data_IF_405698867127
#
_entry.id   IF_405698867127
#
_cell.length_a   1.000
_cell.length_b   1.000
_cell.length_c   1.000
_cell.angle_alpha   90.00
_cell.angle_beta   90.00
_cell.angle_gamma   90.00
#
_symmetry.space_group_name_H-M   'P 1'
#
loop_
_entity.id
_entity.type
_entity.pdbx_description
1 polymer ?
#
# COMPACT_ATOMS: atom_id res chain seq x y z
N UNK A 1 3.47 0.08 -19.26
CA UNK A 1 2.63 0.34 -19.08
C UNK A 1 1.92 0.19 -17.18
N UNK A 2 1.19 1.27 -16.78
CA UNK A 2 1.80 1.37 -15.94
C UNK A 2 0.47 0.25 -14.98
N UNK A 3 0.62 -0.02 -13.74
CA UNK A 3 -0.24 -0.71 -13.14
C UNK A 3 -0.27 -0.43 -11.80
N UNK A 4 -1.45 -0.93 -11.15
CA UNK A 4 -1.87 -0.63 -9.90
C UNK A 4 -2.18 -1.89 -8.88
N UNK A 5 -1.36 -2.29 -7.96
CA UNK A 5 -1.25 -3.42 -6.98
C UNK A 5 -2.28 -3.01 -5.82
N UNK A 6 -3.10 -3.52 -5.30
CA UNK A 6 -3.53 -3.59 -4.20
C UNK A 6 -3.65 -4.69 -3.19
N UNK A 7 -2.65 -4.21 -2.24
CA UNK A 7 -2.68 -5.40 -0.97
C UNK A 7 -3.83 -4.98 -0.21
N UNK A 8 -4.99 -6.09 0.41
CA UNK A 8 -5.30 -6.00 1.27
C UNK A 8 -5.09 -6.67 2.14
N UNK A 9 -5.66 -5.96 3.59
CA UNK A 9 -4.79 -5.93 4.92
C UNK A 9 -6.43 -5.96 5.61
N UNK A 10 -6.44 -7.39 6.26
CA UNK A 10 -7.31 -7.35 7.34
C UNK A 10 -7.44 -7.40 8.91
N UNK A 11 -7.55 -6.23 9.13
CA UNK A 11 -6.68 -5.63 10.51
C UNK A 11 -7.93 -5.72 11.73
N UNK A 12 -7.74 -6.31 12.70
CA UNK A 12 -8.41 -6.65 13.90
C UNK A 12 -8.57 -4.71 14.53
N UNK A 13 -10.31 -4.49 14.99
CA UNK A 13 -10.70 -3.42 14.99
C UNK A 13 -9.63 -2.58 15.88
N UNK A 14 -9.01 -3.47 17.23
CA UNK A 14 -8.08 -2.62 17.88
C UNK A 14 -7.09 -2.37 17.25
N UNK A 15 -6.37 -2.96 16.06
CA UNK A 15 -5.01 -2.52 15.77
C UNK A 15 -5.13 -1.39 14.41
N UNK A 16 -6.12 -0.81 14.41
CA UNK A 16 -6.09 0.47 13.26
C UNK A 16 -5.17 1.48 13.21
N UNK A 17 -4.98 2.02 14.83
CA UNK A 17 -4.16 2.95 14.89
C UNK A 17 -2.62 2.62 14.82
N UNK A 18 -2.09 1.41 15.29
CA UNK A 18 -0.93 1.47 15.08
C UNK A 18 -0.51 0.71 13.67
N UNK A 19 -1.55 0.04 12.99
CA UNK A 19 -0.86 -0.23 11.20
C UNK A 19 -1.12 1.39 10.87
N UNK A 20 -1.84 2.07 10.88
CA UNK A 20 -1.60 3.66 10.28
C UNK A 20 -0.28 4.00 10.67
N UNK A 21 0.09 4.07 12.17
CA UNK A 21 1.54 4.09 12.67
C UNK A 21 2.82 3.84 11.92
N UNK A 22 2.43 2.51 11.46
CA UNK A 22 3.58 1.73 11.10
C UNK A 22 3.85 2.19 9.79
N UNK A 23 2.38 2.21 9.10
CA UNK A 23 2.80 2.68 7.84
C UNK A 23 2.82 3.95 7.30
N UNK A 24 2.26 4.79 7.59
CA UNK A 24 3.32 6.34 7.81
C UNK A 24 4.64 6.18 7.86
N UNK A 25 5.78 5.19 8.61
CA UNK A 25 6.78 4.86 8.43
C UNK A 25 6.85 4.44 7.23
N UNK A 26 6.49 3.64 6.71
CA UNK A 26 6.80 2.70 5.28
C UNK A 26 7.16 2.97 4.09
N UNK A 27 6.01 4.02 4.18
CA UNK A 27 5.62 4.89 3.21
C UNK A 27 6.44 5.76 2.35
N UNK A 28 7.78 6.35 3.06
CA UNK A 28 8.44 7.06 2.68
C UNK A 28 10.03 5.65 2.32
N UNK A 29 9.58 4.43 2.71
CA UNK A 29 10.57 3.32 1.84
C UNK A 29 10.56 3.32 0.48
N UNK A 30 8.69 3.11 0.15
CA UNK A 30 9.12 3.01 -1.15
C UNK A 30 9.24 4.07 -2.21
N UNK A 31 9.08 5.02 -2.08
CA UNK A 31 9.20 6.61 -2.75
C UNK A 31 10.29 6.37 -3.28
N UNK A 32 11.41 5.57 -2.93
CA UNK A 32 12.70 5.51 -3.80
C UNK A 32 12.82 4.33 -4.83
N UNK A 33 11.90 3.80 -4.82
CA UNK A 33 11.62 2.44 -5.87
C UNK A 33 11.81 3.12 -7.18
N UNK A 34 12.34 2.44 -7.88
CA UNK A 34 12.69 2.70 -9.61
C UNK A 34 10.80 2.44 -10.13
N UNK A 35 10.64 3.79 -10.46
CA UNK A 35 9.24 2.91 -11.50
C UNK A 35 7.80 3.18 -10.57
N UNK A 36 8.67 3.24 -9.69
CA UNK A 36 7.22 3.30 -8.19
C UNK A 36 6.18 5.07 -8.78
N UNK A 37 5.01 5.78 -8.59
CA UNK A 37 4.62 6.22 -8.99
C UNK A 37 3.70 6.89 -8.05
N UNK A 38 3.41 6.35 -7.12
CA UNK A 38 2.52 6.71 -5.87
C UNK A 38 1.70 5.60 -4.52
N UNK A 39 1.56 6.11 -4.10
CA UNK A 39 0.76 5.31 -2.99
C UNK A 39 -0.39 5.47 -2.30
N UNK A 40 -1.58 4.75 -1.87
CA UNK A 40 -2.18 5.08 -1.05
C UNK A 40 -2.81 4.50 -0.66
N UNK A 41 -2.89 4.82 1.16
CA UNK A 41 -4.03 3.83 2.30
C UNK A 41 -5.11 4.46 2.52
N UNK A 42 -6.59 3.22 2.13
CA UNK A 42 -7.16 3.62 2.21
C UNK A 42 -7.73 2.65 3.44
N UNK A 43 -8.24 4.07 4.69
CA UNK A 43 -9.32 3.43 5.73
C UNK A 43 -10.23 2.70 5.65
N UNK A 44 -10.92 1.38 5.85
CA UNK A 44 -12.12 1.02 5.69
C UNK A 44 -13.58 2.31 6.35
N UNK A 45 -13.81 2.89 5.69
CA UNK A 45 -15.49 3.69 6.72
C UNK A 45 -16.69 3.05 6.98
N UNK A 46 -17.49 2.04 5.57
CA UNK A 46 -18.51 1.43 5.76
C UNK A 46 -18.27 0.21 5.32
N UNK A 47 -18.83 -1.13 5.27
CA UNK A 47 -18.87 -2.19 4.56
C UNK A 47 -17.85 -3.19 4.64
N UNK A 48 -16.72 -2.94 4.66
CA UNK A 48 -15.29 -3.87 5.19
C UNK A 48 -15.08 -3.43 6.26
N UNK A 49 -14.29 -3.96 6.81
CA UNK A 49 -13.03 -3.44 7.96
C UNK A 49 -11.20 -4.06 7.72
N UNK A 50 -11.43 -4.04 6.18
CA UNK A 50 -10.04 -4.18 5.64
C UNK A 50 -9.51 -3.00 4.82
N UNK A 51 -8.41 -2.99 5.86
CA UNK A 51 -7.39 -1.49 4.62
C UNK A 51 -7.07 -1.92 3.33
N UNK A 52 -6.86 -0.89 2.77
CA UNK A 52 -6.57 -1.30 0.97
C UNK A 52 -5.53 -0.37 1.38
N UNK A 53 -4.06 -1.00 0.72
CA UNK A 53 -2.95 -0.66 0.17
C UNK A 53 -2.67 -0.27 -1.13
N UNK A 54 -2.45 0.50 -2.43
CA UNK A 54 -2.46 0.59 -3.23
C UNK A 54 -1.44 1.77 -3.78
N UNK A 55 -0.76 0.77 -4.78
CA UNK A 55 0.89 1.22 -5.20
C UNK A 55 0.32 1.04 -6.69
N UNK A 56 0.74 1.88 -7.25
CA UNK A 56 1.11 2.49 -8.66
C UNK A 56 2.59 2.75 -9.23
N UNK A 57 2.58 1.84 -10.01
CA UNK A 57 4.21 1.44 -10.61
C UNK A 57 3.92 1.86 -12.15
N UNK A 58 4.99 2.07 -13.02
CA UNK A 58 5.43 2.22 -14.41
C UNK A 58 4.77 1.00 -15.32
N UNK A 59 5.15 0.11 -14.58
CA UNK A 59 5.12 -1.30 -14.71
C UNK A 59 5.30 -2.26 -13.97
N UNK A 60 5.13 -3.78 -14.53
CA UNK A 60 4.80 -4.80 -13.64
C UNK A 60 6.41 -5.30 -13.54
N UNK A 61 7.52 -5.28 -13.88
CA UNK A 61 8.71 -5.49 -13.54
C UNK A 61 9.36 -4.12 -12.63
N UNK A 62 8.84 -3.27 -12.52
CA UNK A 62 9.15 -2.71 -11.24
C UNK A 62 8.87 -2.87 -10.14
N UNK A 63 7.05 -3.49 -10.12
CA UNK A 63 6.72 -3.70 -8.64
C UNK A 63 7.42 -4.97 -8.44
N UNK A 64 7.83 -5.92 -9.36
CA UNK A 64 8.40 -7.53 -9.50
C UNK A 64 9.65 -7.07 -8.63
N UNK A 65 10.59 -6.58 -9.20
CA UNK A 65 11.51 -5.94 -8.48
C UNK A 65 11.47 -5.50 -7.69
N UNK A 66 10.82 -4.76 -7.24
CA UNK A 66 10.55 -4.36 -5.76
C UNK A 66 10.13 -5.29 -4.93
N UNK A 67 9.20 -6.45 -5.36
CA UNK A 67 8.33 -7.22 -4.38
C UNK A 67 9.10 -8.42 -3.85
N UNK A 68 10.65 -8.82 -5.18
CA UNK A 68 11.53 -10.07 -4.51
C UNK A 68 12.54 -9.35 -3.36
#
# INVERSE_FOLDING_TARGET
>A
MSVVKINVLSVPEAQGEELEARFAKRAHSVDQAPGFEGFQMLRPTAGTESYYIVTQWDSEESFQAWAA
#
